data_IF_520367999940
#
_entry.id   IF_520367999940
#
_cell.length_a   1.000
_cell.length_b   1.000
_cell.length_c   1.000
_cell.angle_alpha   90.00
_cell.angle_beta   90.00
_cell.angle_gamma   90.00
#
_symmetry.space_group_name_H-M   'P 1'
#
loop_
_entity.id
_entity.type
_entity.pdbx_description
1 polymer ?
#
# COMPACT_ATOMS: atom_id res chain seq x y z
N UNK A 1 67.88 40.10 -15.44
CA UNK A 1 66.85 39.58 -15.95
C UNK A 1 65.60 40.10 -14.55
N UNK A 2 64.48 40.89 -15.31
CA UNK A 2 63.52 41.31 -14.47
C UNK A 2 62.11 40.44 -13.87
N UNK A 3 62.21 39.96 -12.45
CA UNK A 3 61.56 38.97 -12.46
C UNK A 3 60.14 39.25 -12.15
N UNK A 4 59.63 40.56 -12.37
CA UNK A 4 58.42 40.88 -12.43
C UNK A 4 57.29 40.50 -12.66
N UNK A 5 57.65 40.39 -14.28
CA UNK A 5 56.81 39.39 -15.60
C UNK A 5 56.58 37.72 -14.71
N UNK A 6 57.31 37.20 -14.38
CA UNK A 6 57.03 35.93 -13.71
C UNK A 6 56.09 35.90 -12.26
N UNK A 7 56.36 36.74 -11.44
CA UNK A 7 55.87 36.93 -10.66
C UNK A 7 53.88 37.58 -10.94
N UNK A 8 53.93 38.45 -11.50
CA UNK A 8 52.74 38.63 -11.92
C UNK A 8 51.81 37.46 -12.78
N UNK A 9 52.62 36.54 -13.48
CA UNK A 9 52.35 35.88 -14.34
C UNK A 9 51.63 34.68 -13.42
N UNK A 10 52.29 34.28 -11.96
CA UNK A 10 51.60 33.07 -11.10
C UNK A 10 50.59 34.26 -10.31
N UNK A 11 50.99 35.38 -9.78
CA UNK A 11 49.69 35.74 -9.35
C UNK A 11 48.31 35.41 -10.06
N UNK A 12 48.21 35.82 -11.67
CA UNK A 12 47.29 35.90 -12.39
C UNK A 12 47.16 34.12 -12.41
N UNK A 13 47.90 33.39 -12.38
CA UNK A 13 47.18 31.77 -12.15
C UNK A 13 46.96 31.26 -11.08
N UNK A 14 47.46 31.95 -9.74
CA UNK A 14 46.70 31.38 -8.53
C UNK A 14 44.99 32.31 -8.27
N UNK A 15 44.94 33.63 -9.05
CA UNK A 15 43.54 33.80 -9.18
C UNK A 15 42.50 33.64 -10.02
N UNK A 16 42.66 32.55 -10.43
CA UNK A 16 41.47 31.84 -10.97
C UNK A 16 40.53 31.21 -10.28
N UNK A 17 39.39 31.54 -10.14
CA UNK A 17 38.12 31.08 -9.44
C UNK A 17 38.48 29.64 -9.95
N UNK A 18 38.72 28.72 -8.82
CA UNK A 18 37.89 27.24 -8.93
C UNK A 18 36.60 27.25 -9.10
N UNK A 19 35.99 26.53 -10.31
CA UNK A 19 34.65 26.55 -10.49
C UNK A 19 34.20 25.71 -9.20
N UNK A 20 33.47 25.76 -8.41
CA UNK A 20 32.91 24.70 -7.15
C UNK A 20 32.05 23.47 -7.87
N UNK A 21 32.41 22.58 -7.72
CA UNK A 21 31.81 21.12 -7.63
C UNK A 21 30.73 20.61 -8.35
N UNK A 22 29.96 20.40 -9.20
CA UNK A 22 28.85 19.56 -9.83
C UNK A 22 28.08 19.47 -8.62
N UNK A 23 27.22 19.86 -8.41
CA UNK A 23 26.42 19.52 -7.54
C UNK A 23 25.21 18.40 -7.82
N UNK A 24 26.31 17.09 -7.38
CA UNK A 24 25.56 16.01 -7.74
C UNK A 24 24.15 15.69 -7.85
N UNK A 25 23.29 15.28 -8.40
CA UNK A 25 21.64 15.23 -8.47
C UNK A 25 21.41 14.21 -6.90
N UNK A 26 20.77 15.00 -6.08
CA UNK A 26 20.66 14.60 -4.59
C UNK A 26 19.48 13.13 -4.99
N UNK A 27 19.99 12.10 -5.71
CA UNK A 27 19.36 10.79 -5.63
C UNK A 27 18.85 10.40 -4.23
N UNK A 28 17.33 11.40 -4.24
CA UNK A 28 16.57 10.62 -3.07
C UNK A 28 15.61 9.50 -3.87
N UNK A 29 16.14 8.83 -2.61
CA UNK A 29 15.62 7.66 -2.58
C UNK A 29 14.38 7.32 -3.03
N UNK A 30 13.16 8.49 -3.11
CA UNK A 30 11.84 8.64 -3.58
C UNK A 30 11.72 9.20 -4.90
N UNK A 31 13.04 9.60 -5.53
CA UNK A 31 12.54 9.97 -6.92
C UNK A 31 11.84 8.99 -7.70
N UNK A 32 11.60 8.76 -7.85
CA UNK A 32 10.60 7.42 -8.65
C UNK A 32 9.92 8.55 -9.40
N UNK A 33 10.56 8.84 -10.33
CA UNK A 33 9.56 9.25 -11.91
C UNK A 33 8.60 8.93 -12.17
N UNK A 34 8.25 7.56 -11.81
CA UNK A 34 7.24 6.69 -12.40
C UNK A 34 6.08 6.29 -11.26
N UNK A 35 5.81 7.02 -10.23
CA UNK A 35 5.41 6.66 -9.23
C UNK A 35 4.49 8.60 -9.35
N UNK A 36 3.43 8.49 -9.35
CA UNK A 36 2.22 9.74 -9.58
C UNK A 36 1.95 10.24 -8.52
N UNK A 37 2.03 9.45 -7.22
CA UNK A 37 1.44 9.91 -5.73
C UNK A 37 2.64 10.01 -5.51
N UNK A 38 4.04 10.35 -5.70
CA UNK A 38 5.68 10.79 -4.81
C UNK A 38 6.09 12.48 -5.81
N UNK A 39 5.46 12.97 -6.02
CA UNK A 39 6.00 14.54 -6.37
C UNK A 39 6.39 15.50 -5.06
N UNK A 40 7.08 16.29 -5.14
CA UNK A 40 7.78 17.04 -4.24
C UNK A 40 6.83 18.17 -3.73
N UNK A 41 5.59 18.12 -4.28
CA UNK A 41 4.70 18.97 -4.09
C UNK A 41 3.72 18.24 -2.94
N UNK A 42 3.66 17.42 -3.40
CA UNK A 42 2.81 15.94 -2.62
C UNK A 42 3.44 15.76 -1.17
N UNK A 43 4.90 15.52 -1.34
CA UNK A 43 5.42 15.42 0.47
C UNK A 43 5.70 16.57 0.93
N UNK A 44 6.22 17.46 0.58
CA UNK A 44 6.20 18.66 1.45
C UNK A 44 4.86 19.03 1.75
N UNK A 45 3.23 19.41 1.43
CA UNK A 45 2.24 19.80 2.13
C UNK A 45 1.58 18.71 2.46
N UNK A 46 0.92 17.85 3.35
CA UNK A 46 0.16 16.66 3.39
C UNK A 46 -1.08 16.76 2.83
N UNK A 47 -1.59 17.85 2.78
CA UNK A 47 -3.08 18.65 2.18
C UNK A 47 -2.60 18.06 0.86
N UNK A 48 -1.61 18.22 -0.11
CA UNK A 48 -1.65 17.56 -1.53
C UNK A 48 -1.86 16.89 -1.73
N UNK A 49 -1.79 15.87 -0.76
CA UNK A 49 -2.70 14.52 -1.23
C UNK A 49 -4.00 14.25 -1.41
N UNK A 50 -4.67 15.37 -0.40
CA UNK A 50 -6.15 15.05 -0.77
C UNK A 50 -6.70 14.97 -1.86
N UNK A 51 -7.87 14.48 -2.20
CA UNK A 51 -8.01 13.97 -3.84
C UNK A 51 -7.33 13.59 -4.69
N UNK A 52 -5.91 12.61 -4.78
CA UNK A 52 -5.32 12.43 -4.76
C UNK A 52 -5.74 10.80 -5.04
N UNK A 53 -6.03 10.62 -4.41
CA UNK A 53 -6.25 9.11 -3.85
C UNK A 53 -7.42 8.45 -4.63
N UNK A 54 -7.39 7.16 -5.73
CA UNK A 54 -9.10 6.84 -6.35
C UNK A 54 -10.04 7.06 -5.05
N UNK A 55 -11.31 7.66 -6.11
CA UNK A 55 -12.54 7.37 -4.81
C UNK A 55 -13.23 6.32 -4.83
N UNK A 56 -12.76 5.29 -5.61
CA UNK A 56 -13.08 3.89 -5.51
C UNK A 56 -12.40 2.70 -4.91
N UNK A 57 -13.34 2.36 -4.07
CA UNK A 57 -12.21 1.31 -2.94
C UNK A 57 -11.76 0.26 -3.93
N UNK A 58 -10.44 -0.32 -3.93
CA UNK A 58 -9.57 -1.65 -4.65
C UNK A 58 -10.59 -2.79 -4.54
N UNK A 59 -10.28 -3.44 -6.56
CA UNK A 59 -11.33 -4.47 -6.14
C UNK A 59 -10.67 -5.40 -5.10
N UNK A 60 -11.50 -6.49 -4.69
CA UNK A 60 -11.66 -7.24 -3.73
C UNK A 60 -11.21 -8.37 -4.54
N UNK A 61 -10.11 -8.86 -4.20
CA UNK A 61 -9.77 -10.44 -4.82
C UNK A 61 -10.69 -11.17 -4.57
N UNK A 62 -10.41 -12.66 -4.72
CA UNK A 62 -11.33 -13.40 -5.32
C UNK A 62 -12.20 -13.94 -4.17
N UNK A 63 -13.82 -14.15 -3.77
CA UNK A 63 -14.45 -13.93 -3.03
C UNK A 63 -14.19 -15.39 -2.08
N UNK A 64 -13.60 -15.05 -1.00
CA UNK A 64 -14.53 -16.30 -0.35
C UNK A 64 -16.35 -16.68 -0.10
N UNK A 65 -16.69 -15.40 -0.36
CA UNK A 65 -18.52 -15.76 0.00
C UNK A 65 -18.76 -17.20 -0.90
N UNK A 66 -19.50 -17.70 -0.10
CA UNK A 66 -19.79 -18.91 -1.02
C UNK A 66 -21.30 -18.23 -2.22
N UNK A 67 -21.27 -19.05 -3.39
CA UNK A 67 -22.20 -19.22 -4.36
C UNK A 67 -23.52 -18.87 -3.49
N UNK A 68 -24.33 -17.66 -3.86
CA UNK A 68 -25.78 -18.31 -3.17
C UNK A 68 -26.38 -19.34 -4.05
N UNK A 69 -27.13 -20.19 -3.52
CA UNK A 69 -27.71 -21.42 -4.05
C UNK A 69 -29.18 -21.02 -4.91
N UNK A 70 -29.37 -21.45 -6.38
CA UNK A 70 -30.32 -20.52 -6.92
C UNK A 70 -31.51 -21.48 -6.48
N UNK A 71 -32.58 -20.43 -6.29
CA UNK A 71 -34.15 -20.70 -5.49
C UNK A 71 -34.84 -22.05 -6.72
N UNK A 72 -34.74 -22.95 -5.73
CA UNK A 72 -35.59 -24.51 -6.38
C UNK A 72 -36.61 -24.52 -5.20
N UNK A 73 -37.58 -25.92 -5.44
CA UNK A 73 -38.40 -26.03 -4.40
C UNK A 73 -38.07 -26.70 -3.44
N UNK A 74 -37.01 -27.70 -3.66
CA UNK A 74 -36.48 -28.53 -2.28
C UNK A 74 -35.99 -27.30 -1.43
N UNK A 75 -35.31 -26.02 -1.69
CA UNK A 75 -34.65 -25.06 -0.57
C UNK A 75 -35.87 -23.82 -0.71
N UNK A 76 -37.09 -24.25 -0.96
CA UNK A 76 -38.09 -23.09 -0.97
C UNK A 76 -37.87 -22.08 -1.41
N UNK A 77 -36.62 -21.16 -2.25
CA UNK A 77 -36.64 -20.21 -2.84
C UNK A 77 -37.66 -20.01 -3.99
N UNK A 78 -38.67 -21.00 -4.31
CA UNK A 78 -40.04 -20.57 -5.52
C UNK A 78 -40.51 -20.66 -4.29
N UNK A 79 -41.65 -19.70 -4.24
CA UNK A 79 -42.40 -19.27 -3.42
C UNK A 79 -44.19 -20.07 -3.45
N UNK A 80 -44.08 -21.26 -4.23
CA UNK A 80 -44.98 -22.44 -4.09
C UNK A 80 -44.98 -23.73 -3.10
N UNK A 81 -44.05 -23.39 -2.39
CA UNK A 81 -43.70 -23.99 -1.12
C UNK A 81 -45.18 -23.89 -0.22
N UNK A 82 -45.63 -24.58 -0.36
CA UNK A 82 -47.02 -24.92 0.78
C UNK A 82 -46.44 -25.22 1.84
N UNK A 83 -46.68 -24.31 3.62
CA UNK A 83 -46.52 -23.82 4.58
C UNK A 83 -46.28 -25.42 5.17
N UNK A 84 -45.34 -25.92 4.83
CA UNK A 84 -44.81 -27.19 5.34
C UNK A 84 -43.82 -26.71 6.56
N UNK A 85 -44.08 -26.11 7.04
CA UNK A 85 -43.14 -26.24 8.98
C UNK A 85 -42.65 -27.05 9.09
N UNK A 86 -41.23 -27.59 8.64
CA UNK A 86 -40.37 -28.47 9.32
C UNK A 86 -40.14 -27.73 10.31
N UNK A 87 -40.64 -28.53 11.91
CA UNK A 87 -40.31 -27.70 13.17
C UNK A 87 -38.61 -28.01 13.09
N UNK A 88 -37.73 -26.95 13.36
CA UNK A 88 -36.50 -26.86 13.46
C UNK A 88 -35.83 -27.39 14.56
N UNK A 89 -35.33 -29.18 14.21
CA UNK A 89 -34.74 -29.15 15.07
C UNK A 89 -33.13 -29.14 15.14
N UNK A 90 -33.05 -28.93 16.87
CA UNK A 90 -31.41 -28.55 16.71
C UNK A 90 -30.28 -29.37 16.36
N UNK A 91 -29.57 -29.65 15.84
CA UNK A 91 -28.49 -30.40 14.79
C UNK A 91 -28.09 -31.23 16.25
N UNK A 92 -27.78 -32.21 16.17
CA UNK A 92 -26.97 -33.01 17.42
C UNK A 92 -25.83 -32.60 17.27
N UNK A 93 -25.29 -31.81 18.24
CA UNK A 93 -24.01 -31.16 18.17
C UNK A 93 -22.99 -31.84 19.20
N UNK A 94 -23.37 -33.33 19.11
CA UNK A 94 -21.94 -34.34 19.73
C UNK A 94 -20.71 -33.63 19.00
N UNK A 95 -19.51 -33.42 20.67
CA UNK A 95 -18.56 -33.19 20.09
C UNK A 95 -17.63 -33.78 19.61
N UNK A 96 -17.52 -34.05 17.97
CA UNK A 96 -16.48 -35.03 17.77
C UNK A 96 -15.01 -34.61 18.31
N UNK A 97 -14.99 -33.75 18.49
CA UNK A 97 -13.35 -33.52 19.67
C UNK A 97 -13.53 -33.96 20.98
N UNK A 98 -12.53 -34.45 21.58
CA UNK A 98 -11.83 -35.33 22.57
C UNK A 98 -11.90 -34.15 23.51
N UNK A 99 -12.58 -34.00 24.58
CA UNK A 99 -12.15 -33.27 26.00
C UNK A 99 -10.72 -32.77 25.84
N UNK A 100 -10.28 -31.30 25.60
CA UNK A 100 -9.31 -30.65 25.84
C UNK A 100 -8.93 -30.94 27.52
N UNK A 101 -8.08 -31.48 27.72
CA UNK A 101 -7.35 -31.33 29.03
C UNK A 101 -6.51 -30.31 29.49
N UNK A 102 -7.48 -28.88 30.41
CA UNK A 102 -6.66 -28.03 30.09
C UNK A 102 -6.44 -27.80 32.10
N UNK A 103 -5.12 -28.44 32.01
CA UNK A 103 -4.19 -28.39 33.01
C UNK A 103 -3.50 -26.85 33.46
N UNK A 104 -4.56 -25.73 32.97
CA UNK A 104 -3.65 -24.61 33.18
C UNK A 104 -3.28 -24.74 34.84
N UNK A 105 -1.49 -24.95 34.64
CA UNK A 105 -0.47 -25.19 35.97
C UNK A 105 -0.61 -23.82 36.07
N UNK A 106 -0.73 -23.15 37.80
CA UNK A 106 -0.39 -22.07 37.99
C UNK A 106 0.68 -21.11 37.53
#
# INVERSE_FOLDING_TARGET
MNPTLPALAIGLLLSLPLQAAAVAPMQLAASDSNNPYNSPIQRANPNSRQGSVPATPPVRGPSTQPNPRPPTLDNRGIGNGDNLRREQRAPNLEPTRPARDSLRVP
#
